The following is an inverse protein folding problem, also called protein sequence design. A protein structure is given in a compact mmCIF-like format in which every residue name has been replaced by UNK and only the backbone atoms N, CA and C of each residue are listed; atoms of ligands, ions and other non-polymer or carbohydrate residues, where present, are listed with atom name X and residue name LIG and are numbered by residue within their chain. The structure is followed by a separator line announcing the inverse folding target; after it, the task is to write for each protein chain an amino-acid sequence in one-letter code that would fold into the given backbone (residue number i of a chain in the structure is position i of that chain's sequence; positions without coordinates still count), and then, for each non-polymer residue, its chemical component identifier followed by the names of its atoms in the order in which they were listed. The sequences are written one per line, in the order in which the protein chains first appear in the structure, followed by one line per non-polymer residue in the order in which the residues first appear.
data_IF_679792598419
#
_entry.id   IF_679792598419
#
_cell.length_a   1.000
_cell.length_b   1.000
_cell.length_c   1.000
_cell.angle_alpha   90.00
_cell.angle_beta   90.00
_cell.angle_gamma   90.00
#
_symmetry.space_group_name_H-M   'P 1'
#
loop_
_entity.id
_entity.type
_entity.pdbx_description
1 polymer ?
#
# COMPACT_ATOMS: atom_id res chain seq x y z
N UNK A 1 30.48 27.61 -31.34
CA UNK A 1 29.06 27.84 -30.30
C UNK A 1 28.28 25.79 -30.83
N UNK A 2 28.61 25.48 -31.78
CA UNK A 2 28.41 23.99 -32.42
C UNK A 2 28.94 22.65 -31.48
N UNK A 3 30.05 22.44 -30.71
CA UNK A 3 30.78 21.33 -30.50
C UNK A 3 30.54 21.58 -29.19
N UNK A 4 29.95 22.93 -28.28
CA UNK A 4 29.32 22.46 -27.00
C UNK A 4 28.00 22.04 -26.50
N UNK A 5 26.68 22.96 -28.02
CA UNK A 5 26.04 22.03 -28.15
C UNK A 5 25.80 20.57 -28.33
N UNK A 6 26.76 20.22 -28.99
CA UNK A 6 27.02 18.45 -29.41
C UNK A 6 26.67 17.51 -27.76
N UNK A 7 27.99 18.00 -27.17
CA UNK A 7 28.34 18.01 -25.85
C UNK A 7 27.29 18.01 -25.15
N UNK A 8 26.25 19.07 -25.03
CA UNK A 8 25.52 18.97 -24.04
C UNK A 8 24.11 18.11 -24.43
N UNK A 9 24.27 18.27 -25.67
CA UNK A 9 22.93 17.18 -25.93
C UNK A 9 23.02 15.55 -25.78
N UNK A 10 24.71 15.38 -25.69
CA UNK A 10 25.17 13.86 -25.33
C UNK A 10 24.86 13.72 -24.08
N UNK A 11 25.02 14.64 -23.00
CA UNK A 11 25.65 14.79 -21.79
C UNK A 11 23.31 14.49 -21.23
N UNK A 12 22.61 15.12 -21.48
CA UNK A 12 21.07 14.77 -21.84
C UNK A 12 20.33 14.34 -22.18
N UNK A 13 20.86 12.89 -23.11
CA UNK A 13 20.48 12.00 -23.87
C UNK A 13 21.32 10.39 -23.12
N UNK A 14 22.23 10.79 -22.15
CA UNK A 14 23.25 9.59 -21.40
C UNK A 14 21.81 8.54 -20.53
N UNK A 15 21.34 9.56 -20.20
CA UNK A 15 20.11 9.05 -18.43
C UNK A 15 19.06 7.79 -20.02
N UNK A 16 18.52 8.14 -21.11
CA UNK A 16 17.93 6.91 -21.90
C UNK A 16 18.83 5.57 -22.04
N UNK A 17 19.72 5.43 -21.87
CA UNK A 17 20.83 4.48 -21.99
C UNK A 17 20.67 3.46 -20.51
N UNK A 18 20.48 4.10 -19.55
CA UNK A 18 20.46 3.34 -18.43
C UNK A 18 18.79 2.86 -17.71
N UNK A 19 17.88 1.87 -19.11
CA UNK A 19 16.82 1.44 -18.45
C UNK A 19 17.34 0.49 -17.80
N UNK A 20 17.28 0.14 -16.55
CA UNK A 20 17.17 -0.66 -15.35
C UNK A 20 16.33 -1.36 -15.04
N UNK A 21 15.08 -1.71 -15.95
CA UNK A 21 13.90 -2.52 -15.99
C UNK A 21 14.14 -2.92 -16.50
N UNK A 22 14.16 -4.96 -15.64
CA UNK A 22 14.17 -5.66 -16.69
C UNK A 22 12.53 -5.91 -16.98
N UNK A 23 12.20 -6.29 -18.08
CA UNK A 23 10.35 -5.79 -17.98
C UNK A 23 10.40 -8.05 -17.89
N UNK A 24 10.00 -7.95 -16.64
CA UNK A 24 9.56 -9.14 -15.74
C UNK A 24 9.31 -9.28 -14.66
N UNK A 25 8.39 -9.99 -14.02
CA UNK A 25 8.57 -9.92 -12.31
C UNK A 25 9.81 -10.47 -11.89
N UNK A 26 10.38 -9.97 -10.68
CA UNK A 26 11.96 -10.30 -10.46
C UNK A 26 12.02 -11.67 -9.57
N UNK A 27 11.30 -12.17 -9.79
CA UNK A 27 10.85 -14.13 -9.92
C UNK A 27 9.25 -14.23 -10.18
N UNK A 28 9.10 -15.71 -10.42
CA UNK A 28 7.99 -16.10 -10.54
C UNK A 28 6.96 -16.16 -9.33
N UNK A 29 7.88 -16.10 -7.86
CA UNK A 29 7.36 -16.04 -6.47
C UNK A 29 6.49 -14.39 -6.55
N UNK A 30 7.25 -13.57 -6.93
CA UNK A 30 6.94 -12.19 -6.84
C UNK A 30 6.10 -11.90 -8.18
N UNK A 31 5.43 -12.28 -8.46
CA UNK A 31 4.74 -12.24 -9.91
C UNK A 31 3.34 -11.51 -9.11
N UNK A 32 3.04 -12.21 -8.45
CA UNK A 32 1.27 -12.08 -7.70
C UNK A 32 1.77 -10.74 -6.95
N UNK A 33 2.88 -10.71 -5.93
CA UNK A 33 2.94 -9.48 -5.16
C UNK A 33 3.43 -8.26 -6.29
N UNK A 34 3.99 -8.28 -7.60
CA UNK A 34 3.93 -6.85 -8.90
C UNK A 34 2.48 -6.78 -8.85
N UNK A 35 1.40 -7.45 -9.28
CA UNK A 35 0.60 -7.53 -10.00
C UNK A 35 -0.75 -6.71 -8.85
N UNK A 36 -0.18 -6.93 -7.66
CA UNK A 36 -1.33 -6.39 -6.67
C UNK A 36 -0.37 -4.94 -6.66
N UNK A 37 0.48 -4.31 -6.82
CA UNK A 37 0.82 -3.04 -6.27
C UNK A 37 0.50 -2.62 -7.82
N UNK A 38 0.55 -2.78 -8.86
CA UNK A 38 0.59 -2.20 -9.82
C UNK A 38 -1.03 -2.20 -10.06
N UNK A 39 -2.00 -2.96 -9.85
CA UNK A 39 -3.14 -2.65 -8.87
C UNK A 39 -4.09 -1.58 -8.59
N UNK A 40 -2.80 -1.78 -7.12
CA UNK A 40 -2.91 -0.81 -6.37
C UNK A 40 -2.67 1.04 -6.90
N UNK A 41 -1.57 0.70 -6.93
CA UNK A 41 -0.67 2.28 -7.52
C UNK A 41 -1.56 2.98 -8.76
N UNK A 42 -2.56 1.96 -9.83
CA UNK A 42 -3.35 2.41 -10.73
C UNK A 42 -4.64 2.77 -10.76
N UNK A 43 -5.24 2.45 -9.03
CA UNK A 43 -6.59 2.60 -8.05
C UNK A 43 -7.68 1.92 -9.03
N UNK A 44 -7.39 1.06 -10.05
CA UNK A 44 -8.46 0.04 -10.98
C UNK A 44 -8.97 -0.96 -9.95
N UNK A 45 -8.62 -0.77 -9.16
CA UNK A 45 -9.45 -1.67 -7.77
C UNK A 45 -10.28 -0.89 -6.86
N UNK A 46 -9.94 0.05 -7.14
CA UNK A 46 -11.04 1.55 -6.04
C UNK A 46 -12.33 1.08 -6.08
N UNK A 47 -12.91 1.01 -5.05
CA UNK A 47 -14.39 1.22 -4.84
C UNK A 47 -15.12 2.47 -5.17
N UNK A 48 -16.15 2.10 -6.52
CA UNK A 48 -16.92 3.00 -6.59
C UNK A 48 -17.89 3.52 -5.58
N UNK A 49 -17.77 3.00 -4.48
CA UNK A 49 -18.38 3.57 -3.92
C UNK A 49 -17.61 4.46 -2.59
N UNK A 50 -18.25 5.80 -2.79
CA UNK A 50 -17.14 7.04 -1.46
C UNK A 50 -17.71 6.78 -0.41
N UNK A 51 -16.71 6.25 0.37
CA UNK A 51 -16.01 5.58 2.16
C UNK A 51 -16.57 7.25 2.83
N UNK A 52 -17.50 8.01 2.52
CA UNK A 52 -17.52 9.51 3.21
C UNK A 52 -18.24 9.20 4.79
N UNK A 53 -17.48 9.71 5.68
CA UNK A 53 -17.52 9.81 7.08
C UNK A 53 -18.41 11.40 7.06
N UNK A 54 -19.11 12.10 8.25
CA UNK A 54 -19.33 13.21 8.25
C UNK A 54 -18.04 13.30 9.19
N UNK A 55 -18.16 14.58 9.28
CA UNK A 55 -16.82 15.13 10.17
C UNK A 55 -17.00 14.52 11.50
N UNK A 56 -18.27 14.65 12.36
CA UNK A 56 -18.57 14.01 13.57
C UNK A 56 -18.59 12.54 13.29
N UNK A 57 -18.50 11.91 12.44
CA UNK A 57 -18.46 10.22 12.58
C UNK A 57 -17.40 10.28 12.78
N UNK A 58 -16.34 10.70 11.85
CA UNK A 58 -15.08 10.81 11.73
C UNK A 58 -13.90 11.12 13.62
N UNK A 59 -14.90 11.83 13.89
CA UNK A 59 -14.10 12.49 14.99
C UNK A 59 -14.52 11.04 16.15
N UNK A 60 -15.85 10.76 16.38
CA UNK A 60 -16.21 9.33 17.07
C UNK A 60 -15.21 8.40 16.56
N UNK A 61 -15.12 7.95 15.23
CA UNK A 61 -14.50 7.01 14.95
C UNK A 61 -12.76 6.88 15.72
N UNK A 62 -12.47 8.28 15.36
CA UNK A 62 -10.67 8.76 15.99
C UNK A 62 -10.90 8.39 17.89
N UNK A 63 -11.98 9.10 18.12
CA UNK A 63 -12.20 9.17 19.57
C UNK A 63 -12.08 7.63 20.04
N UNK A 64 -13.01 6.27 19.30
CA UNK A 64 -12.83 4.96 20.08
C UNK A 64 -11.29 4.41 19.56
N UNK A 65 -10.63 5.00 18.46
CA UNK A 65 -8.89 4.39 18.42
C UNK A 65 -8.34 5.08 19.08
N UNK A 66 -8.56 6.04 19.75
CA UNK A 66 -7.40 6.71 21.04
C UNK A 66 -8.15 5.56 22.28
N UNK A 67 -9.88 5.47 22.74
CA UNK A 67 -9.94 4.70 23.03
C UNK A 67 -9.38 3.57 23.50
N UNK A 68 -9.31 2.98 22.41
CA UNK A 68 -8.62 0.93 22.32
C UNK A 68 -7.01 0.91 23.18
N UNK A 69 -6.45 2.20 23.02
CA UNK A 69 -5.32 2.11 23.65
C UNK A 69 -5.17 2.41 25.51
N UNK A 70 -6.25 2.19 25.53
CA UNK A 70 -6.77 2.75 27.02
C UNK A 70 -6.83 1.10 27.88
N UNK A 71 -7.12 0.17 27.28
CA UNK A 71 -7.54 -1.44 27.24
C UNK A 71 -5.88 -2.13 27.51
N UNK A 72 -5.65 -2.39 28.72
CA UNK A 72 -4.55 -3.64 28.95
C UNK A 72 -4.81 -4.65 28.30
N UNK A 73 -3.28 -5.17 26.94
CA UNK A 73 -3.30 -6.14 26.16
C UNK A 73 -3.22 -7.61 27.46
N UNK A 74 -4.63 -8.11 27.69
CA UNK A 74 -4.86 -9.57 28.46
C UNK A 74 -4.00 -10.40 28.50
N UNK A 75 -2.90 -10.90 29.27
CA UNK A 75 -1.44 -12.18 29.17
C UNK A 75 -1.94 -13.19 28.97
N UNK A 76 -3.51 -13.37 29.15
CA UNK A 76 -4.21 -14.54 28.20
C UNK A 76 -5.01 -14.46 27.40
N UNK A 77 -5.26 -14.96 26.16
CA UNK A 77 -6.46 -14.76 25.56
C UNK A 77 -7.40 -16.06 25.96
N UNK A 78 -8.81 -15.69 26.66
CA UNK A 78 -9.54 -17.15 26.94
C UNK A 78 -10.05 -18.02 25.96
N UNK A 79 -9.36 -18.77 25.69
CA UNK A 79 -10.16 -19.77 24.18
C UNK A 79 -11.45 -20.32 24.68
N UNK A 80 -12.59 -19.13 23.95
CA UNK A 80 -13.74 -19.73 23.66
C UNK A 80 -14.20 -21.00 22.61
N UNK A 81 -12.80 -21.38 22.48
CA UNK A 81 -13.67 -22.49 21.43
C UNK A 81 -13.74 -23.32 21.71
N UNK A 82 -14.56 -23.73 22.79
CA UNK A 82 -15.40 -25.28 23.32
C UNK A 82 -16.15 -25.29 24.10
N UNK A 83 -16.96 -23.98 24.33
CA UNK A 83 -18.29 -23.68 25.25
C UNK A 83 -19.74 -23.76 24.77
N UNK A 84 -19.48 -25.08 24.10
CA UNK A 84 -21.07 -25.82 23.57
C UNK A 84 -21.29 -25.95 24.89
N UNK A 85 -22.96 -24.73 24.99
CA UNK A 85 -23.69 -24.61 26.31
C UNK A 85 -24.06 -26.24 26.09
N UNK A 86 -23.73 -27.55 27.25
CA UNK A 86 -24.28 -28.48 27.45
C UNK A 86 -25.64 -28.15 28.18
N UNK A 87 -26.87 -28.24 27.82
CA UNK A 87 -28.14 -28.34 28.62
C UNK A 87 -27.78 -29.43 29.62
#
# INVERSE_FOLDING_TARGET
MKPNLLSCLGVLLFPLAAQAIEPGPASPQQQGTEIWLVLQSGGQAASPTLQSAKAGERELALQRWLDNYKHPIPEYYKDTSGQQPTQ
#
